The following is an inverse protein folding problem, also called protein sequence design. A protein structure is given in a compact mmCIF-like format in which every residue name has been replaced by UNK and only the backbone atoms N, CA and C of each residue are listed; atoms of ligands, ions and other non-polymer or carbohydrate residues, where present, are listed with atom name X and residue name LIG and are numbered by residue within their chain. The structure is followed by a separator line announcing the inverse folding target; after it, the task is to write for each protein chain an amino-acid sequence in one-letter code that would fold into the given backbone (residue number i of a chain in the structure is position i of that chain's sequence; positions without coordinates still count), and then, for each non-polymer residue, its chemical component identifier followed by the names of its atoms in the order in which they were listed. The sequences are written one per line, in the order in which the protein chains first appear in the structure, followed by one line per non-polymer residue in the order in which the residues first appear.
data_IF_951819664137
#
_entry.id   IF_951819664137
#
_cell.length_a   1.000
_cell.length_b   1.000
_cell.length_c   1.000
_cell.angle_alpha   90.00
_cell.angle_beta   90.00
_cell.angle_gamma   90.00
#
_symmetry.space_group_name_H-M   'P 1'
#
loop_
_entity.id
_entity.type
_entity.pdbx_description
1 polymer ?
#
# COMPACT_ATOMS: atom_id res chain seq x y z
N UNK A 1 56.40 -56.52 -60.71
CA UNK A 1 56.52 -56.02 -59.31
C UNK A 1 56.45 -54.61 -59.14
N UNK A 2 54.96 -54.83 -59.55
CA UNK A 2 53.63 -54.60 -59.01
C UNK A 2 53.86 -53.94 -57.48
N UNK A 3 53.35 -52.89 -57.16
CA UNK A 3 52.09 -52.63 -57.24
C UNK A 3 51.60 -50.99 -56.75
N UNK A 4 51.31 -50.25 -57.42
CA UNK A 4 49.36 -49.67 -57.06
C UNK A 4 48.74 -49.08 -55.81
N UNK A 5 48.41 -47.83 -56.10
CA UNK A 5 47.47 -46.96 -55.10
C UNK A 5 46.91 -47.31 -53.96
N UNK A 6 46.20 -47.20 -53.35
CA UNK A 6 45.83 -45.40 -52.98
C UNK A 6 45.55 -44.63 -51.93
N UNK A 7 45.58 -43.16 -52.45
CA UNK A 7 44.95 -42.27 -51.16
C UNK A 7 43.73 -42.53 -50.04
N UNK A 8 43.44 -41.78 -49.33
CA UNK A 8 42.15 -42.03 -48.45
C UNK A 8 41.63 -40.22 -48.38
N UNK A 9 40.66 -39.98 -48.95
CA UNK A 9 39.81 -38.85 -48.63
C UNK A 9 39.60 -38.54 -47.30
N UNK A 10 39.48 -36.97 -47.27
CA UNK A 10 38.73 -37.08 -45.48
C UNK A 10 37.86 -36.66 -45.83
N UNK A 11 36.82 -37.14 -44.99
CA UNK A 11 35.24 -37.66 -44.73
C UNK A 11 34.89 -36.33 -44.02
N UNK A 12 33.63 -36.02 -44.95
CA UNK A 12 32.79 -34.71 -44.24
C UNK A 12 31.93 -35.15 -42.63
N UNK A 13 32.06 -33.96 -42.22
CA UNK A 13 30.79 -33.87 -40.93
C UNK A 13 31.05 -32.34 -40.63
N UNK A 14 30.03 -31.59 -41.05
CA UNK A 14 29.13 -30.19 -40.55
C UNK A 14 29.75 -29.41 -39.64
N UNK A 15 29.14 -28.38 -39.32
CA UNK A 15 28.95 -27.24 -38.67
C UNK A 15 29.65 -25.92 -39.42
N UNK A 16 28.40 -25.70 -40.23
CA UNK A 16 28.50 -24.22 -40.98
C UNK A 16 28.63 -23.32 -40.06
N UNK A 17 30.35 -22.79 -39.50
CA UNK A 17 30.41 -21.47 -39.43
C UNK A 17 30.25 -20.35 -40.28
N UNK A 18 29.22 -20.10 -40.61
CA UNK A 18 29.21 -18.77 -41.47
C UNK A 18 29.80 -17.45 -40.85
N UNK A 19 31.05 -17.20 -41.73
CA UNK A 19 31.81 -16.23 -40.90
C UNK A 19 31.04 -14.43 -41.01
N UNK A 20 31.20 -14.28 -40.10
CA UNK A 20 30.39 -13.03 -39.05
C UNK A 20 31.36 -11.76 -39.50
N UNK A 21 32.46 -12.41 -40.24
CA UNK A 21 33.27 -10.96 -40.62
C UNK A 21 33.19 -9.86 -42.00
N UNK A 22 32.33 -10.71 -42.65
CA UNK A 22 32.10 -10.09 -44.46
C UNK A 22 30.67 -9.64 -44.28
N UNK A 23 29.90 -9.65 -43.62
CA UNK A 23 28.60 -8.92 -43.61
C UNK A 23 28.46 -7.51 -42.94
N UNK A 24 29.12 -6.83 -42.08
CA UNK A 24 28.90 -5.76 -41.20
C UNK A 24 29.85 -4.91 -42.31
N UNK A 25 30.52 -4.82 -43.65
CA UNK A 25 31.42 -4.04 -44.26
C UNK A 25 30.42 -3.46 -45.11
N UNK A 26 29.36 -4.47 -45.67
CA UNK A 26 28.89 -3.75 -46.62
C UNK A 26 27.21 -2.62 -46.41
N UNK A 27 26.79 -2.42 -44.69
CA UNK A 27 25.76 -1.98 -44.49
C UNK A 27 25.49 -0.42 -43.94
N UNK A 28 26.62 -0.28 -43.98
CA UNK A 28 27.12 0.99 -43.08
C UNK A 28 27.39 2.35 -43.93
N UNK A 29 27.24 2.07 -45.52
CA UNK A 29 28.44 3.70 -46.31
C UNK A 29 27.09 4.42 -46.69
N UNK A 30 25.58 4.03 -46.98
CA UNK A 30 24.96 3.93 -47.96
C UNK A 30 23.80 5.36 -47.33
N UNK A 31 22.94 5.73 -46.10
CA UNK A 31 21.86 6.80 -46.24
C UNK A 31 22.07 7.16 -44.56
N UNK A 32 22.34 8.36 -44.30
CA UNK A 32 21.51 9.19 -43.76
C UNK A 32 20.32 9.00 -43.09
N UNK A 33 19.76 8.47 -41.84
CA UNK A 33 18.10 9.31 -41.52
C UNK A 33 17.62 8.60 -40.77
N UNK A 34 17.79 8.85 -38.84
CA UNK A 34 16.77 8.59 -38.57
C UNK A 34 15.85 7.50 -38.23
N UNK A 35 16.47 6.26 -37.86
CA UNK A 35 15.85 5.16 -37.47
C UNK A 35 15.30 4.42 -36.41
N UNK A 36 14.34 4.56 -36.23
CA UNK A 36 13.97 3.67 -35.10
C UNK A 36 14.70 2.14 -34.30
N UNK A 37 14.79 2.98 -32.67
CA UNK A 37 15.03 2.37 -31.95
C UNK A 37 14.36 0.81 -32.39
N UNK A 38 14.85 -0.44 -32.91
CA UNK A 38 14.54 -1.63 -33.32
C UNK A 38 15.55 -2.65 -33.21
N UNK A 39 15.03 -3.42 -32.18
CA UNK A 39 16.13 -4.78 -32.15
C UNK A 39 17.47 -4.40 -31.15
N UNK A 40 17.14 -4.53 -29.97
CA UNK A 40 17.83 -6.03 -28.86
C UNK A 40 16.55 -4.97 -27.78
N UNK A 41 16.29 -6.82 -27.22
CA UNK A 41 15.32 -6.71 -26.09
C UNK A 41 15.37 -6.29 -24.76
N UNK A 42 14.24 -4.93 -24.99
CA UNK A 42 13.97 -4.22 -23.76
C UNK A 42 12.66 -5.10 -23.14
N UNK A 43 13.47 -5.95 -22.18
CA UNK A 43 12.02 -6.80 -21.93
C UNK A 43 11.10 -5.87 -20.83
N UNK A 44 9.84 -5.66 -22.00
CA UNK A 44 8.50 -5.37 -21.72
C UNK A 44 7.62 -5.83 -21.21
N UNK A 45 7.72 -7.52 -21.95
CA UNK A 45 6.86 -8.53 -21.76
C UNK A 45 7.45 -9.53 -20.36
N UNK A 46 6.71 -10.09 -19.42
CA UNK A 46 7.24 -10.49 -18.62
C UNK A 46 8.35 -11.50 -18.21
N UNK A 47 9.51 -11.23 -17.39
CA UNK A 47 10.66 -12.35 -17.71
C UNK A 47 9.95 -13.93 -17.67
N UNK A 48 9.02 -14.25 -17.29
CA UNK A 48 8.29 -15.93 -17.07
C UNK A 48 8.16 -16.33 -18.25
N UNK A 49 7.99 -15.69 -19.59
CA UNK A 49 7.45 -15.78 -20.96
C UNK A 49 8.49 -16.08 -21.91
N UNK A 50 9.55 -15.71 -22.30
CA UNK A 50 10.78 -15.42 -22.97
C UNK A 50 10.78 -16.39 -23.53
N UNK A 51 10.09 -16.80 -24.67
CA UNK A 51 11.10 -17.89 -25.55
C UNK A 51 12.75 -17.64 -26.42
N UNK A 52 13.07 -16.76 -26.11
CA UNK A 52 14.34 -16.22 -26.83
C UNK A 52 15.54 -16.15 -25.88
N UNK A 53 16.32 -16.81 -25.94
CA UNK A 53 18.10 -16.58 -25.43
C UNK A 53 18.20 -15.31 -24.70
N UNK A 54 18.60 -15.32 -23.55
CA UNK A 54 18.45 -14.16 -22.20
C UNK A 54 19.63 -13.43 -22.83
N UNK A 55 19.82 -11.89 -23.52
CA UNK A 55 20.69 -10.94 -23.59
C UNK A 55 21.70 -11.04 -22.17
N UNK A 56 22.41 -10.99 -22.15
CA UNK A 56 23.71 -11.12 -21.17
C UNK A 56 24.00 -9.54 -20.86
N UNK A 57 22.63 -8.96 -19.56
CA UNK A 57 22.50 -7.47 -18.89
C UNK A 57 23.80 -7.28 -17.93
N UNK A 58 24.06 -6.27 -18.33
CA UNK A 58 25.35 -5.17 -17.18
C UNK A 58 23.87 -5.35 -15.64
N UNK A 59 24.57 -5.18 -14.82
CA UNK A 59 23.81 -4.79 -13.47
C UNK A 59 23.45 -3.60 -13.48
N UNK A 60 23.43 -2.41 -14.18
CA UNK A 60 23.50 -1.02 -14.65
C UNK A 60 22.28 -0.89 -15.53
N UNK A 61 22.27 -1.77 -16.37
CA UNK A 61 21.18 -1.77 -17.37
C UNK A 61 20.01 -2.77 -16.38
N UNK A 62 20.18 -3.61 -15.73
CA UNK A 62 18.80 -4.48 -14.92
C UNK A 62 18.69 -3.40 -13.79
N UNK A 63 19.26 -2.39 -13.44
CA UNK A 63 19.09 -1.55 -12.31
C UNK A 63 17.83 -0.60 -12.85
N UNK A 64 18.51 -0.02 -14.22
CA UNK A 64 17.56 1.34 -15.03
C UNK A 64 16.18 0.70 -15.74
N UNK A 65 16.19 -0.45 -16.15
CA UNK A 65 15.10 -1.40 -16.33
C UNK A 65 14.13 -1.22 -14.99
N UNK A 66 14.39 -2.16 -13.96
CA UNK A 66 14.39 -1.84 -12.58
C UNK A 66 12.95 -0.35 -12.42
N UNK A 67 14.08 0.07 -12.05
CA UNK A 67 13.26 2.19 -11.78
C UNK A 67 12.75 2.29 -13.00
N UNK A 68 12.89 1.96 -14.25
CA UNK A 68 11.62 1.94 -15.24
C UNK A 68 10.01 1.71 -14.93
N UNK A 69 10.62 0.29 -14.79
CA UNK A 69 9.18 0.05 -14.63
C UNK A 69 8.55 0.31 -13.20
N UNK A 70 9.35 0.32 -12.29
CA UNK A 70 8.82 1.32 -11.14
C UNK A 70 8.07 2.73 -11.26
N UNK A 71 8.52 3.45 -11.46
CA UNK A 71 8.19 4.54 -12.42
C UNK A 71 6.60 4.23 -13.12
N UNK A 72 6.58 3.52 -13.75
CA UNK A 72 5.29 3.20 -14.78
C UNK A 72 4.41 2.63 -13.82
N UNK A 73 4.96 1.64 -13.01
CA UNK A 73 3.31 0.70 -12.34
C UNK A 73 3.39 1.66 -10.42
N UNK A 74 4.01 2.40 -10.66
CA UNK A 74 3.90 3.23 -9.27
C UNK A 74 4.06 4.58 -9.50
N UNK A 75 3.34 5.29 -10.38
CA UNK A 75 4.03 6.54 -10.56
C UNK A 75 3.42 7.85 -9.43
N UNK A 76 3.32 7.44 -8.47
CA UNK A 76 2.77 8.29 -7.12
C UNK A 76 4.09 8.02 -6.29
N UNK A 77 4.58 7.15 -6.45
CA UNK A 77 5.77 6.39 -5.68
C UNK A 77 7.19 7.71 -5.87
N UNK A 78 7.19 8.08 -7.38
CA UNK A 78 8.04 8.73 -8.27
C UNK A 78 8.11 9.95 -8.12
N UNK A 79 6.99 10.79 -7.55
CA UNK A 79 6.90 12.44 -6.97
C UNK A 79 6.95 12.35 -5.42
N UNK A 80 7.10 13.35 -5.03
CA UNK A 80 7.11 14.00 -3.94
C UNK A 80 6.15 13.48 -2.63
N UNK A 81 6.88 12.75 -1.65
CA UNK A 81 5.29 11.96 -0.65
C UNK A 81 3.89 13.11 -0.70
N UNK A 82 3.28 13.05 -0.95
CA UNK A 82 2.09 13.34 -0.65
C UNK A 82 1.43 13.57 0.77
N UNK A 83 1.67 14.31 1.94
CA UNK A 83 1.24 13.85 2.80
C UNK A 83 0.22 13.62 3.22
N UNK A 84 -0.58 12.92 3.51
CA UNK A 84 -2.02 12.27 3.60
C UNK A 84 -2.47 14.00 4.06
N UNK A 85 -3.67 14.59 3.30
CA UNK A 85 -3.72 15.75 3.52
C UNK A 85 -5.53 16.00 3.94
N UNK A 86 -5.37 15.50 5.79
CA UNK A 86 -6.49 15.50 6.11
C UNK A 86 -7.22 16.53 6.30
N UNK A 87 -8.43 16.62 6.12
CA UNK A 87 -9.68 18.28 6.39
C UNK A 87 -9.16 18.32 8.06
N UNK A 88 -9.25 19.30 8.37
CA UNK A 88 -9.43 19.59 9.89
C UNK A 88 -10.69 19.17 10.34
N UNK A 89 -10.42 18.68 11.74
CA UNK A 89 -11.42 17.88 12.13
C UNK A 89 -12.48 19.10 12.67
N UNK A 90 -13.88 19.03 12.89
CA UNK A 90 -14.81 20.23 13.09
C UNK A 90 -15.30 20.07 14.02
N UNK A 91 -15.30 19.90 15.18
CA UNK A 91 -15.44 19.99 16.79
C UNK A 91 -16.54 21.21 17.60
N UNK A 92 -18.15 20.68 17.67
CA UNK A 92 -18.78 21.47 18.18
C UNK A 92 -18.71 21.28 19.53
N UNK A 93 -19.10 22.13 21.04
CA UNK A 93 -19.84 21.29 22.32
C UNK A 93 -21.50 21.69 22.08
N UNK A 94 -21.92 20.07 22.12
CA UNK A 94 -23.35 19.64 21.90
C UNK A 94 -23.39 20.03 23.76
N UNK A 95 -23.38 21.19 23.99
CA UNK A 95 -23.54 21.28 25.41
C UNK A 95 -22.09 21.25 26.56
N UNK A 96 -22.63 21.33 27.57
CA UNK A 96 -21.56 21.44 29.10
C UNK A 96 -20.78 20.21 29.05
N UNK A 97 -21.49 19.20 29.02
CA UNK A 97 -20.68 17.66 29.17
C UNK A 97 -20.24 17.08 27.81
N UNK A 98 -21.04 17.17 26.57
CA UNK A 98 -21.16 16.43 25.38
C UNK A 98 -20.48 17.20 24.43
N UNK A 99 -19.08 16.87 23.72
CA UNK A 99 -18.54 17.24 22.20
C UNK A 99 -19.25 16.33 21.15
N UNK A 100 -19.16 17.47 20.43
CA UNK A 100 -20.20 16.76 18.74
C UNK A 100 -18.90 16.84 17.62
N UNK A 101 -18.57 16.02 16.95
CA UNK A 101 -17.82 15.72 16.34
C UNK A 101 -18.44 15.75 14.71
N UNK A 102 -19.09 17.04 14.00
CA UNK A 102 -19.53 17.02 12.25
C UNK A 102 -18.71 16.08 11.74
N UNK A 103 -17.79 16.15 10.80
CA UNK A 103 -16.63 15.99 10.03
C UNK A 103 -16.40 14.80 10.49
N UNK A 104 -16.93 13.77 11.55
CA UNK A 104 -16.92 12.30 11.25
C UNK A 104 -17.07 11.19 9.84
N UNK A 105 -18.11 11.44 9.64
CA UNK A 105 -18.02 10.82 8.12
C UNK A 105 -17.40 10.93 6.88
N UNK A 106 -17.03 12.30 6.61
CA UNK A 106 -16.33 12.75 5.37
C UNK A 106 -15.04 12.42 5.66
N UNK A 107 -14.12 12.21 7.06
CA UNK A 107 -12.90 11.91 7.24
C UNK A 107 -13.14 10.44 7.19
N UNK A 108 -13.74 9.83 7.62
CA UNK A 108 -13.97 7.87 7.76
C UNK A 108 -13.86 7.76 6.36
N UNK A 109 -14.54 8.34 5.23
CA UNK A 109 -14.70 8.33 3.87
C UNK A 109 -13.73 8.52 3.24
N UNK A 110 -13.07 9.61 3.48
CA UNK A 110 -11.44 9.92 3.09
C UNK A 110 -10.27 9.25 3.23
N UNK A 111 -10.26 8.33 4.12
CA UNK A 111 -9.46 7.49 4.95
C UNK A 111 -9.75 5.88 4.10
N UNK A 112 -10.98 5.92 2.92
CA UNK A 112 -11.58 4.28 3.03
C UNK A 112 -11.59 3.23 4.21
N UNK A 113 -12.21 4.11 5.18
CA UNK A 113 -12.26 3.06 6.59
C UNK A 113 -13.94 2.82 7.05
N UNK A 114 -14.21 1.69 7.77
CA UNK A 114 -15.60 1.80 8.37
C UNK A 114 -15.40 2.40 9.64
N UNK A 115 -16.68 3.75 9.30
CA UNK A 115 -16.84 4.22 10.64
C UNK A 115 -17.19 3.60 12.32
N UNK A 116 -17.57 2.28 12.21
CA UNK A 116 -17.33 1.65 13.55
C UNK A 116 -16.26 1.51 14.25
N UNK A 117 -15.49 1.37 13.29
CA UNK A 117 -13.80 1.06 13.59
C UNK A 117 -12.99 2.23 14.03
N UNK A 118 -13.42 3.19 13.48
CA UNK A 118 -12.59 4.69 13.91
C UNK A 118 -13.34 4.68 14.68
N UNK A 119 -14.35 4.92 15.50
CA UNK A 119 -15.40 5.10 16.36
C UNK A 119 -14.47 4.40 17.62
N UNK A 120 -14.44 2.80 17.36
CA UNK A 120 -13.96 1.82 18.95
C UNK A 120 -12.76 2.68 19.04
N UNK A 121 -11.86 2.71 17.81
CA UNK A 121 -10.41 3.42 17.95
C UNK A 121 -11.03 4.41 18.61
N UNK A 122 -11.31 5.63 18.75
CA UNK A 122 -11.59 6.74 19.00
C UNK A 122 -11.90 6.75 20.44
N UNK A 123 -12.94 6.14 20.91
CA UNK A 123 -13.20 5.66 22.03
C UNK A 123 -12.19 5.07 23.45
N UNK A 124 -11.73 4.33 22.21
CA UNK A 124 -10.73 3.29 23.37
C UNK A 124 -9.94 4.52 23.47
N UNK A 125 -9.22 5.56 22.74
CA UNK A 125 -8.01 6.02 22.89
C UNK A 125 -8.63 7.55 23.77
N UNK A 126 -9.40 8.25 23.92
CA UNK A 126 -10.33 8.80 25.18
C UNK A 126 -10.25 8.64 25.98
N UNK A 127 -10.71 6.97 26.03
CA UNK A 127 -11.41 6.23 27.56
C UNK A 127 -12.41 6.71 28.43
N UNK A 128 -13.53 7.16 26.21
CA UNK A 128 -14.93 7.91 26.42
C UNK A 128 -16.07 7.05 26.09
N UNK A 129 -16.88 7.00 26.27
CA UNK A 129 -18.20 6.52 25.36
C UNK A 129 -18.59 7.50 24.83
N UNK A 130 -19.18 6.88 23.33
CA UNK A 130 -19.59 8.24 22.96
C UNK A 130 -21.13 6.86 21.59
N UNK A 131 -21.42 8.09 20.42
CA UNK A 131 -22.56 7.40 19.85
C UNK A 131 -22.68 8.08 18.59
N UNK A 132 -22.58 7.38 17.48
CA UNK A 132 -22.83 8.21 16.39
C UNK A 132 -24.74 8.58 16.18
N UNK A 133 -24.68 9.93 16.24
CA UNK A 133 -26.41 10.28 15.49
C UNK A 133 -27.00 9.94 14.38
N UNK A 134 -28.11 10.36 13.97
CA UNK A 134 -28.80 10.47 12.76
C UNK A 134 -27.97 11.50 11.48
N UNK A 135 -27.37 12.62 11.86
CA UNK A 135 -26.34 13.31 11.07
C UNK A 135 -24.82 13.17 11.01
N UNK A 136 -24.52 11.66 11.13
CA UNK A 136 -23.24 11.14 10.64
C UNK A 136 -22.27 11.87 12.02
N UNK A 137 -23.06 12.81 12.53
CA UNK A 137 -22.24 13.41 13.75
C UNK A 137 -21.53 12.28 15.02
N UNK A 138 -20.52 12.30 15.21
CA UNK A 138 -19.92 11.87 16.54
C UNK A 138 -20.20 12.43 17.80
N UNK A 139 -20.99 12.01 18.63
CA UNK A 139 -21.45 12.77 20.10
C UNK A 139 -20.63 11.79 20.77
N UNK A 140 -19.90 12.33 21.59
CA UNK A 140 -18.77 12.21 22.92
C UNK A 140 -19.27 12.64 24.29
N UNK A 141 -18.86 11.79 25.14
CA UNK A 141 -19.27 12.26 26.53
C UNK A 141 -17.87 12.87 26.84
N UNK A 142 -17.78 13.98 27.37
CA UNK A 142 -17.00 14.90 27.93
C UNK A 142 -16.57 16.03 26.87
N UNK A 143 -15.52 17.23 27.64
CA UNK A 143 -15.28 18.09 27.05
C UNK A 143 -13.69 17.94 26.28
N UNK A 144 -13.84 18.25 25.08
CA UNK A 144 -12.55 17.86 24.28
C UNK A 144 -12.18 18.54 23.46
N UNK A 145 -11.15 19.31 23.29
CA UNK A 145 -10.59 20.58 22.57
C UNK A 145 -10.53 19.37 21.31
N UNK A 146 -9.91 20.66 19.88
CA UNK A 146 -10.23 19.61 18.73
C UNK A 146 -8.36 18.85 18.76
N UNK A 147 -7.69 19.54 19.60
CA UNK A 147 -6.24 19.15 19.16
C UNK A 147 -6.30 17.63 19.99
N UNK A 148 -6.99 17.36 20.49
CA UNK A 148 -7.16 15.69 21.09
C UNK A 148 -7.54 15.03 20.10
N UNK A 149 -8.37 14.95 19.38
CA UNK A 149 -8.80 14.58 18.00
C UNK A 149 -7.62 14.21 17.08
N UNK A 150 -7.33 15.69 17.01
CA UNK A 150 -6.28 15.44 16.13
C UNK A 150 -5.07 14.41 16.38
N UNK A 151 -4.49 14.66 17.54
CA UNK A 151 -3.57 13.60 18.19
C UNK A 151 -4.19 12.17 18.17
N UNK A 152 -5.11 11.93 18.26
CA UNK A 152 -5.36 10.26 17.75
C UNK A 152 -5.93 9.71 16.45
N UNK A 153 -6.29 10.71 15.80
CA UNK A 153 -6.23 10.53 14.47
C UNK A 153 -5.19 10.51 13.58
N UNK A 154 -4.46 10.86 13.93
CA UNK A 154 -2.95 10.49 13.63
C UNK A 154 -2.31 9.39 13.67
N UNK A 155 -2.36 9.13 15.26
CA UNK A 155 -1.88 7.46 15.61
C UNK A 155 -3.14 6.70 14.70
N UNK A 156 -4.08 6.72 14.67
CA UNK A 156 -4.74 6.08 13.88
C UNK A 156 -4.16 5.89 12.31
N UNK A 157 -4.20 7.01 11.59
CA UNK A 157 -4.06 6.80 10.30
C UNK A 157 -2.02 6.21 10.47
N UNK A 158 -1.50 6.40 11.22
CA UNK A 158 -0.07 5.54 11.27
C UNK A 158 -0.26 3.86 11.50
N UNK A 159 -1.24 3.66 12.29
CA UNK A 159 -1.68 2.37 12.74
C UNK A 159 -2.40 1.17 11.78
N UNK A 160 -3.42 2.55 11.00
CA UNK A 160 -4.29 1.30 10.56
C UNK A 160 -4.81 2.11 8.69
N UNK A 161 -4.09 2.89 8.44
CA UNK A 161 -4.56 3.38 7.54
C UNK A 161 -2.96 3.50 6.01
N UNK A 162 -1.93 4.00 7.07
CA UNK A 162 -0.55 3.59 6.16
C UNK A 162 0.01 2.24 6.28
N UNK A 163 0.66 2.19 5.11
CA UNK A 163 0.97 0.62 4.92
C UNK A 163 2.65 0.87 5.98
N UNK A 164 3.36 -0.09 6.25
CA UNK A 164 4.16 0.07 7.70
C UNK A 164 5.33 -0.07 6.35
N UNK A 165 5.25 -0.50 5.16
CA UNK A 165 6.72 -1.08 4.03
C UNK A 165 6.62 0.65 3.49
N UNK A 166 5.59 0.87 2.13
CA UNK A 166 5.57 1.79 1.45
C UNK A 166 5.13 3.23 1.58
N UNK A 167 4.54 3.25 3.16
CA UNK A 167 3.36 4.77 3.40
C UNK A 167 2.54 5.03 2.76
N UNK A 168 1.90 4.09 2.05
CA UNK A 168 0.31 4.73 1.01
C UNK A 168 -0.74 4.48 1.71
N UNK A 169 -1.64 5.75 1.42
CA UNK A 169 -2.82 5.49 2.21
C UNK A 169 -3.98 4.70 1.25
N UNK A 170 -3.03 3.47 0.12
CA UNK A 170 -3.82 3.12 -0.46
C UNK A 170 -4.27 1.13 -0.17
N UNK A 171 -4.52 0.87 0.89
CA UNK A 171 -4.82 0.45 2.17
C UNK A 171 -6.21 -0.22 2.68
N UNK A 172 -6.06 -1.74 2.84
CA UNK A 172 -7.49 -2.21 2.82
C UNK A 172 -7.64 -2.89 4.45
N UNK A 173 -8.92 -3.09 5.53
CA UNK A 173 -8.90 -3.24 6.42
C UNK A 173 -9.48 -4.41 6.55
N UNK A 174 -9.02 -5.97 6.46
CA UNK A 174 -9.82 -7.00 6.40
C UNK A 174 -10.10 -8.14 7.58
N UNK A 175 -10.91 -7.80 8.14
CA UNK A 175 -11.21 -8.55 9.76
C UNK A 175 -10.88 -10.25 9.33
N UNK A 176 -9.86 -10.82 9.71
CA UNK A 176 -9.66 -12.45 9.74
C UNK A 176 -9.88 -12.96 10.68
N UNK A 177 -10.83 -13.83 11.10
CA UNK A 177 -11.38 -14.42 12.06
C UNK A 177 -11.32 -13.32 13.87
N UNK A 178 -9.91 -13.49 14.25
CA UNK A 178 -9.99 -12.70 15.34
C UNK A 178 -8.65 -11.58 15.34
N UNK A 179 -8.40 -11.42 13.76
CA UNK A 179 -7.55 -10.54 13.83
C UNK A 179 -7.43 -9.62 12.80
N UNK A 180 -7.40 -8.57 12.74
CA UNK A 180 -7.41 -7.44 11.55
C UNK A 180 -6.43 -7.52 10.58
N UNK A 181 -6.41 -7.99 8.93
CA UNK A 181 -5.06 -7.41 8.43
C UNK A 181 -5.33 -6.51 7.60
N UNK A 182 -4.04 -5.16 7.59
CA UNK A 182 -3.99 -4.36 6.56
C UNK A 182 -3.42 -5.21 5.60
N UNK A 183 -3.97 -5.03 4.05
CA UNK A 183 -3.49 -4.99 2.74
C UNK A 183 -3.19 -3.71 2.15
N UNK A 184 -2.28 -3.85 1.67
CA UNK A 184 -1.75 -3.09 0.37
C UNK A 184 -1.99 -3.19 -0.81
N UNK A 185 -2.69 -2.19 -1.69
CA UNK A 185 -2.83 -2.69 -3.17
C UNK A 185 -1.75 -2.31 -4.10
N UNK A 186 -0.76 -1.14 -3.41
CA UNK A 186 0.07 -0.71 -4.04
C UNK A 186 1.54 -1.60 -3.91
N UNK A 187 1.94 -2.29 -2.89
CA UNK A 187 3.26 -3.00 -2.79
C UNK A 187 2.29 -4.66 -2.36
N UNK A 188 1.47 -4.68 -2.11
CA UNK A 188 0.78 -6.21 -2.12
C UNK A 188 0.95 -7.00 -0.89
N UNK A 189 1.65 -5.84 -0.18
CA UNK A 189 1.91 -6.55 2.06
C UNK A 189 0.71 -6.54 2.50
N UNK A 190 0.71 -7.94 3.12
CA UNK A 190 -0.44 -8.26 4.29
C UNK A 190 0.38 -7.92 5.81
N UNK A 191 -0.01 -7.11 6.22
CA UNK A 191 0.88 -6.94 7.79
C UNK A 191 -0.89 -7.37 8.37
N UNK A 192 -0.28 -7.63 10.11
CA UNK A 192 -1.29 -7.97 11.46
C UNK A 192 -1.37 -6.84 11.82
N UNK A 193 -2.10 -6.10 11.95
CA UNK A 193 -2.80 -5.32 13.04
C UNK A 193 -3.08 -5.81 14.12
N UNK A 194 -2.79 -4.86 15.25
CA UNK A 194 -3.04 -5.11 16.87
C UNK A 194 -4.83 -4.57 16.82
N UNK A 195 -5.77 -5.34 17.66
CA UNK A 195 -6.85 -5.32 18.02
C UNK A 195 -7.03 -4.37 18.89
N UNK A 196 -7.97 -3.35 18.16
CA UNK A 196 -8.16 -2.83 19.30
C UNK A 196 -8.74 -2.83 20.90
N UNK A 197 -8.13 -2.84 21.84
CA UNK A 197 -8.10 -2.97 23.31
C UNK A 197 -8.64 -1.77 24.17
N UNK A 198 -10.20 -2.00 23.94
CA UNK A 198 -10.88 -1.10 24.87
C UNK A 198 -10.13 -1.10 26.28
N UNK A 199 -8.96 -0.25 27.18
CA UNK A 199 -8.96 -0.48 28.10
C UNK A 199 -9.83 -0.79 28.98
N UNK A 200 -9.27 -1.09 30.43
CA UNK A 200 -10.15 -1.16 31.74
C UNK A 200 -10.65 0.11 31.75
N UNK A 201 -12.23 0.28 32.40
CA UNK A 201 -12.64 2.11 32.40
C UNK A 201 -13.13 1.74 33.27
N UNK A 202 -12.69 2.26 35.12
CA UNK A 202 -13.36 2.02 36.20
C UNK A 202 -14.50 2.79 36.13
N UNK A 203 -15.81 1.95 36.42
CA UNK A 203 -16.61 2.84 37.25
C UNK A 203 -16.84 3.80 38.29
N UNK A 204 -16.13 4.78 38.12
CA UNK A 204 -15.75 5.37 39.55
C UNK A 204 -17.22 6.57 39.57
N UNK A 205 -18.29 6.59 38.41
CA UNK A 205 -19.42 7.29 38.48
C UNK A 205 -20.37 6.45 38.92
N UNK A 206 -20.23 5.05 37.33
CA UNK A 206 -21.66 4.50 37.83
C UNK A 206 -22.30 4.42 39.09
N UNK A 207 -21.03 3.60 39.92
CA UNK A 207 -21.68 2.76 41.12
C UNK A 207 -22.54 4.24 41.69
N UNK A 208 -22.08 5.41 41.99
CA UNK A 208 -23.08 6.38 43.11
C UNK A 208 -24.38 6.78 42.44
N UNK A 209 -24.30 6.51 40.62
CA UNK A 209 -26.04 7.12 39.74
C UNK A 209 -26.74 5.31 40.37
N UNK A 210 -25.96 4.39 40.07
CA UNK A 210 -26.96 3.43 41.02
C UNK A 210 -26.98 2.89 41.88
N UNK A 211 -26.46 3.20 42.57
CA UNK A 211 -26.99 3.46 44.23
C UNK A 211 -27.60 4.45 44.67
N UNK A 212 -28.15 5.65 44.21
CA UNK A 212 -28.82 6.58 44.06
C UNK A 212 -29.88 5.88 43.24
N UNK A 213 -30.08 5.33 42.24
CA UNK A 213 -31.18 4.89 41.61
C UNK A 213 -31.85 3.60 42.40
N UNK A 214 -30.79 3.08 43.24
CA UNK A 214 -31.35 1.60 43.83
C UNK A 214 -31.68 1.83 45.60
N UNK A 215 -31.37 3.34 46.15
CA UNK A 215 -32.29 4.12 47.26
C UNK A 215 -33.46 4.40 46.95
N UNK A 216 -33.58 4.85 45.48
CA UNK A 216 -35.12 5.33 45.23
C UNK A 216 -36.01 4.57 44.78
N UNK A 217 -35.91 3.87 44.52
CA UNK A 217 -36.63 1.95 43.97
C UNK A 217 -36.79 1.47 45.50
N UNK A 218 -36.26 1.66 46.42
CA UNK A 218 -36.47 1.18 48.06
C UNK A 218 -36.79 2.03 49.07
N UNK A 219 -37.51 3.00 48.78
CA UNK A 219 -38.61 3.57 49.05
C UNK A 219 -40.01 3.84 48.72
N UNK A 220 -40.00 3.16 47.99
CA UNK A 220 -41.11 3.17 47.60
C UNK A 220 -42.09 1.51 47.73
#
# INVERSE_FOLDING_TARGET
LDDDEPAPTPEATDDGLLDLGTCLAYYFVSHGANRSIQGIGIGVTNLIDAKRPWPDYTYDECLTLVFNIMREKNPELSGEKKKFAMKPPEVARAGSKKTAFSNFAEICRLMKRQDKHVLQFLLAELGTTGSIDGNNCLIVKGRFQQKHFESVLRKYIKEYVMCHTCRSSDTELTKDTRLFFLQCHVCGSRCSVTAIKSGFTAMVGKRAAARRAAEATAGK
#
